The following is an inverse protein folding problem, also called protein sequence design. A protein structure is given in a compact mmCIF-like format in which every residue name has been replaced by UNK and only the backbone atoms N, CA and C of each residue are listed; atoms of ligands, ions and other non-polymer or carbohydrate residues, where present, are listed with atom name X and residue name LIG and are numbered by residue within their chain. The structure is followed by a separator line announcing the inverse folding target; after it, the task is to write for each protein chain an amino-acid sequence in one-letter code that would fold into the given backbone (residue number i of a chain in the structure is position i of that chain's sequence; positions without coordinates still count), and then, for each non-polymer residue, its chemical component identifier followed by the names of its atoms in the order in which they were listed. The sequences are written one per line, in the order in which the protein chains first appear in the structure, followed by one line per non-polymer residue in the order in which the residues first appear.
data_IF_286185885961
#
_entry.id   IF_286185885961
#
_cell.length_a   1.000
_cell.length_b   1.000
_cell.length_c   1.000
_cell.angle_alpha   90.00
_cell.angle_beta   90.00
_cell.angle_gamma   90.00
#
_symmetry.space_group_name_H-M   'P 1'
#
loop_
_entity.id
_entity.type
_entity.pdbx_description
1 polymer ?
#
# COMPACT_ATOMS: atom_id res chain seq x y z
N UNK A 1 -9.93 44.48 -76.68
CA UNK A 1 -10.75 43.90 -77.86
C UNK A 1 -11.84 43.78 -77.14
N UNK A 2 -13.06 45.03 -77.19
CA UNK A 2 -14.26 44.94 -77.41
C UNK A 2 -15.13 44.01 -76.03
N UNK A 3 -15.85 44.75 -75.94
CA UNK A 3 -17.19 45.42 -75.81
C UNK A 3 -18.18 44.39 -75.47
N UNK A 4 -19.59 44.68 -74.48
CA UNK A 4 -20.28 45.51 -74.73
C UNK A 4 -21.64 45.12 -73.43
N UNK A 5 -21.86 46.05 -72.67
CA UNK A 5 -23.08 46.58 -71.92
C UNK A 5 -24.68 45.69 -72.23
N UNK A 6 -25.31 45.39 -71.49
CA UNK A 6 -26.45 45.86 -71.97
C UNK A 6 -27.62 45.98 -70.40
N UNK A 7 -28.05 47.02 -69.98
CA UNK A 7 -28.97 47.32 -69.08
C UNK A 7 -30.41 47.11 -69.49
N UNK A 8 -31.19 46.26 -68.58
CA UNK A 8 -32.67 47.37 -68.75
C UNK A 8 -33.66 46.92 -67.73
N UNK A 9 -33.68 47.57 -66.67
CA UNK A 9 -35.46 48.02 -66.70
C UNK A 9 -36.39 46.74 -65.50
N UNK A 10 -36.99 47.60 -64.35
CA UNK A 10 -37.25 47.64 -63.72
C UNK A 10 -38.92 47.53 -64.10
N UNK A 11 -39.55 46.64 -62.94
CA UNK A 11 -41.28 46.55 -63.15
C UNK A 11 -41.42 46.06 -61.43
N UNK A 12 -41.90 47.72 -60.70
CA UNK A 12 -42.45 47.53 -59.53
C UNK A 12 -44.29 46.55 -59.65
N UNK A 13 -44.59 45.66 -58.95
CA UNK A 13 -45.78 45.35 -58.90
C UNK A 13 -46.26 45.30 -57.39
N UNK A 14 -46.75 45.89 -56.75
CA UNK A 14 -47.42 46.02 -55.30
C UNK A 14 -48.30 45.01 -55.36
N UNK A 15 -48.32 44.50 -54.43
CA UNK A 15 -49.92 43.43 -53.85
C UNK A 15 -49.44 43.40 -52.23
N UNK A 16 -50.77 43.55 -51.75
CA UNK A 16 -51.26 43.80 -50.49
C UNK A 16 -51.21 42.78 -49.69
N UNK A 17 -51.31 42.31 -48.11
CA UNK A 17 -51.20 41.78 -47.15
C UNK A 17 -52.28 40.89 -46.65
N UNK A 18 -52.04 39.67 -46.84
CA UNK A 18 -53.49 38.77 -45.58
C UNK A 18 -52.47 38.55 -45.10
N UNK A 19 -52.50 38.81 -43.71
CA UNK A 19 -51.98 37.96 -42.33
C UNK A 19 -53.02 36.71 -41.81
N UNK A 20 -52.62 35.61 -42.37
CA UNK A 20 -53.56 34.27 -41.53
C UNK A 20 -52.52 34.28 -40.57
N UNK A 21 -52.87 34.50 -39.12
CA UNK A 21 -51.78 33.91 -37.89
C UNK A 21 -52.38 32.46 -37.79
N UNK A 22 -51.68 31.82 -37.85
CA UNK A 22 -51.54 30.04 -37.87
C UNK A 22 -50.57 29.59 -36.60
N UNK A 23 -51.41 29.56 -35.54
CA UNK A 23 -51.24 29.10 -33.80
C UNK A 23 -50.55 27.92 -34.33
N UNK A 24 -48.91 27.63 -34.22
CA UNK A 24 -47.97 26.35 -34.32
C UNK A 24 -48.02 25.98 -32.89
N UNK A 25 -48.35 25.15 -32.37
CA UNK A 25 -48.60 24.34 -30.81
C UNK A 25 -46.88 23.76 -31.52
N UNK A 26 -46.03 24.49 -31.06
CA UNK A 26 -44.97 23.49 -30.74
C UNK A 26 -45.34 22.45 -29.33
N UNK A 27 -45.28 21.20 -29.50
CA UNK A 27 -45.02 20.37 -28.73
C UNK A 27 -43.73 20.25 -28.93
N UNK A 28 -43.02 20.75 -27.82
CA UNK A 28 -41.39 20.06 -27.41
C UNK A 28 -41.59 18.70 -26.32
N UNK A 29 -41.01 17.82 -27.59
CA UNK A 29 -40.93 16.30 -27.03
C UNK A 29 -39.88 16.28 -25.94
N UNK A 30 -39.54 16.39 -24.52
CA UNK A 30 -38.53 16.88 -23.65
C UNK A 30 -38.31 14.88 -23.47
N UNK A 31 -36.97 14.67 -24.53
CA UNK A 31 -36.14 13.63 -24.59
C UNK A 31 -36.04 13.36 -22.76
N UNK A 32 -35.68 12.04 -22.80
CA UNK A 32 -35.27 11.88 -21.85
C UNK A 32 -34.10 12.62 -21.36
N UNK A 33 -33.84 13.06 -20.20
CA UNK A 33 -32.91 13.69 -19.82
C UNK A 33 -31.81 12.55 -19.10
N UNK A 34 -31.00 12.79 -19.79
CA UNK A 34 -29.44 11.35 -19.59
C UNK A 34 -29.20 12.20 -18.10
N UNK A 35 -29.74 11.55 -17.77
CA UNK A 35 -28.51 11.56 -16.20
C UNK A 35 -27.02 11.78 -16.28
N UNK A 36 -26.45 12.84 -16.04
CA UNK A 36 -25.60 13.39 -16.10
C UNK A 36 -24.59 12.74 -15.15
N UNK A 37 -23.47 11.59 -15.58
CA UNK A 37 -22.73 10.88 -14.41
C UNK A 37 -22.51 11.36 -13.92
N UNK A 38 -22.73 11.80 -12.25
CA UNK A 38 -21.67 12.31 -11.13
C UNK A 38 -20.31 12.53 -11.55
N UNK A 39 -20.19 13.59 -11.45
CA UNK A 39 -18.44 14.28 -11.73
C UNK A 39 -17.59 13.02 -10.76
N UNK A 40 -16.93 12.92 -10.72
CA UNK A 40 -16.23 12.03 -10.35
C UNK A 40 -15.21 13.04 -9.20
N UNK A 41 -15.83 12.40 -7.84
CA UNK A 41 -14.99 13.09 -6.69
C UNK A 41 -13.91 13.95 -7.05
N UNK A 42 -13.09 15.17 -7.02
CA UNK A 42 -11.86 15.43 -7.09
C UNK A 42 -10.80 14.80 -6.16
N UNK A 43 -11.42 13.90 -5.18
CA UNK A 43 -10.53 12.66 -3.98
C UNK A 43 -10.31 11.87 -4.85
N UNK A 44 -11.24 11.16 -5.69
CA UNK A 44 -11.50 9.48 -5.26
C UNK A 44 -10.46 9.12 -5.82
N UNK A 45 -9.84 7.83 -5.65
CA UNK A 45 -9.28 7.13 -6.05
C UNK A 45 -9.34 6.22 -6.87
N UNK A 46 -10.68 5.18 -5.91
CA UNK A 46 -11.59 4.22 -6.27
C UNK A 46 -12.77 4.20 -5.49
N UNK A 47 -14.09 3.51 -6.08
CA UNK A 47 -15.23 3.61 -5.58
C UNK A 47 -14.97 3.20 -4.03
N UNK A 48 -15.44 4.43 -2.78
CA UNK A 48 -15.70 4.55 -1.32
C UNK A 48 -14.07 4.58 -1.05
N UNK A 49 -13.10 4.97 -2.10
CA UNK A 49 -12.01 5.18 -1.46
C UNK A 49 -11.29 6.37 -2.09
N UNK A 50 -10.77 7.88 -1.30
CA UNK A 50 -9.95 9.07 -1.45
C UNK A 50 -9.23 8.82 -0.92
N UNK A 51 -8.46 10.26 -1.71
CA UNK A 51 -6.93 10.86 -1.48
C UNK A 51 -7.50 11.61 -0.46
N UNK A 52 -6.99 11.91 0.70
CA UNK A 52 -6.83 12.62 1.73
C UNK A 52 -5.55 14.05 2.12
N UNK A 53 -4.97 13.42 1.37
CA UNK A 53 -3.73 14.31 0.91
C UNK A 53 -2.66 13.34 0.71
N UNK A 54 -1.48 13.79 0.67
CA UNK A 54 -0.23 13.20 0.80
C UNK A 54 1.24 14.52 1.18
N UNK A 55 1.94 14.08 2.00
CA UNK A 55 3.45 14.50 2.66
C UNK A 55 4.59 14.49 1.91
N UNK A 56 5.66 15.15 1.70
CA UNK A 56 6.81 14.74 1.20
C UNK A 56 7.91 15.51 2.40
N UNK A 57 7.01 16.09 3.84
CA UNK A 57 8.01 16.71 4.66
C UNK A 57 9.21 15.74 5.47
N UNK A 58 9.28 14.68 5.26
CA UNK A 58 10.33 13.56 5.68
C UNK A 58 11.67 13.12 4.71
N UNK A 59 11.23 13.82 3.56
CA UNK A 59 11.93 13.79 2.48
C UNK A 59 13.51 14.19 2.82
N UNK A 60 14.43 13.26 2.52
CA UNK A 60 15.83 14.02 3.04
C UNK A 60 15.86 14.78 4.08
N UNK A 61 15.17 14.71 5.33
CA UNK A 61 15.25 15.14 6.29
C UNK A 61 16.46 14.36 7.53
N UNK A 62 16.97 14.92 8.21
CA UNK A 62 17.87 14.64 9.40
C UNK A 62 17.08 14.89 10.43
N UNK A 63 17.06 14.30 11.75
CA UNK A 63 16.70 13.82 12.66
C UNK A 63 18.02 13.12 13.42
N UNK A 64 17.96 14.17 14.46
CA UNK A 64 18.97 13.33 15.82
C UNK A 64 20.41 12.65 15.37
N UNK A 65 20.61 13.11 14.12
CA UNK A 65 22.18 12.78 13.54
C UNK A 65 21.37 11.70 12.39
N UNK A 66 20.64 11.17 12.29
CA UNK A 66 20.62 10.03 11.37
C UNK A 66 19.39 10.45 10.12
N UNK A 67 19.66 10.10 8.99
CA UNK A 67 18.97 10.70 7.84
C UNK A 67 17.57 10.18 8.19
N UNK A 68 16.58 10.10 7.44
CA UNK A 68 14.98 9.92 7.83
C UNK A 68 14.71 9.47 6.43
N UNK A 69 14.50 8.32 6.15
CA UNK A 69 14.14 7.38 4.95
C UNK A 69 13.92 6.07 5.21
N UNK A 70 14.29 5.14 4.35
CA UNK A 70 14.18 3.64 4.59
C UNK A 70 13.07 3.20 5.31
N UNK A 71 12.04 3.79 5.15
CA UNK A 71 10.57 3.64 5.87
C UNK A 71 9.63 2.35 5.52
N UNK A 72 9.97 1.17 5.22
CA UNK A 72 9.31 -0.37 4.70
C UNK A 72 8.51 -0.65 5.47
N UNK A 73 8.21 -0.86 7.26
CA UNK A 73 7.10 -0.67 8.09
C UNK A 73 6.77 0.30 8.80
N UNK A 74 5.62 0.32 9.02
CA UNK A 74 4.95 1.13 9.71
C UNK A 74 3.67 0.47 10.83
N UNK A 75 3.62 0.85 11.81
CA UNK A 75 2.69 0.68 12.96
C UNK A 75 1.90 1.57 13.50
N UNK A 76 0.26 2.07 14.05
CA UNK A 76 0.06 2.72 14.67
C UNK A 76 -0.52 2.15 16.34
N UNK A 77 -0.02 3.59 17.09
CA UNK A 77 -0.25 2.73 18.00
C UNK A 77 -1.72 3.96 18.74
N UNK A 78 -2.66 3.24 18.67
CA UNK A 78 -4.09 4.37 18.90
C UNK A 78 -4.19 4.89 20.31
N UNK A 79 -3.75 4.11 21.04
CA UNK A 79 -3.08 4.72 22.95
C UNK A 79 -2.80 5.97 23.34
N UNK A 80 -1.46 5.96 22.27
CA UNK A 80 -0.39 6.88 22.05
C UNK A 80 -0.86 8.32 21.55
N UNK A 81 -1.65 7.93 20.31
CA UNK A 81 -1.95 8.24 19.00
C UNK A 81 -0.81 8.96 17.87
N UNK A 82 0.37 8.16 18.08
CA UNK A 82 1.36 8.15 17.35
C UNK A 82 2.13 6.71 16.32
N UNK A 83 2.58 6.71 15.37
CA UNK A 83 3.01 5.56 14.23
C UNK A 83 4.58 5.46 15.09
N UNK A 84 5.09 4.35 14.53
CA UNK A 84 6.30 3.28 14.63
C UNK A 84 6.25 3.31 13.26
N UNK A 85 7.84 3.45 12.82
CA UNK A 85 8.21 3.38 11.36
C UNK A 85 9.53 2.75 11.54
N UNK A 86 9.56 1.70 11.01
CA UNK A 86 10.54 0.75 11.18
C UNK A 86 11.80 1.18 9.77
N UNK A 87 13.02 1.29 9.80
CA UNK A 87 14.08 1.60 8.55
C UNK A 87 14.60 0.17 8.25
N UNK A 88 14.36 0.35 6.71
CA UNK A 88 14.91 -0.52 6.21
C UNK A 88 16.32 0.06 6.00
N UNK A 89 17.54 -0.26 6.65
CA UNK A 89 19.24 0.04 6.32
C UNK A 89 19.73 0.38 5.55
N UNK A 90 19.57 -0.11 4.21
CA UNK A 90 19.86 0.23 2.95
C UNK A 90 21.06 -0.20 2.67
N UNK A 91 21.79 0.31 1.62
CA UNK A 91 22.88 -0.52 1.42
C UNK A 91 24.22 -0.65 2.15
N UNK A 92 24.62 0.65 2.86
CA UNK A 92 25.29 0.11 4.28
C UNK A 92 25.48 -0.64 5.67
N UNK A 93 26.15 -2.02 5.26
CA UNK A 93 26.36 -2.95 6.25
C UNK A 93 26.58 -2.24 7.46
N UNK A 94 27.14 -1.09 7.81
CA UNK A 94 27.16 -0.27 9.00
C UNK A 94 25.90 0.74 9.80
N UNK A 95 24.65 0.93 8.85
CA UNK A 95 24.05 1.86 9.28
C UNK A 95 23.28 1.08 10.57
N UNK A 96 22.80 1.34 11.24
CA UNK A 96 22.21 0.90 12.84
C UNK A 96 20.79 1.13 12.50
N UNK A 97 20.23 -0.48 12.98
CA UNK A 97 18.71 -0.46 12.79
C UNK A 97 17.93 0.20 13.76
N UNK A 98 17.07 0.55 13.11
CA UNK A 98 16.09 1.84 14.10
C UNK A 98 14.84 2.14 13.89
N UNK A 99 14.20 2.75 14.38
CA UNK A 99 12.35 2.84 14.27
C UNK A 99 12.46 4.37 14.24
N UNK A 100 11.41 5.28 14.09
CA UNK A 100 11.41 6.32 14.09
C UNK A 100 9.80 6.43 15.00
N UNK A 101 9.32 7.06 16.06
CA UNK A 101 8.54 7.47 16.79
C UNK A 101 7.66 8.58 15.90
N UNK A 102 6.73 8.70 15.19
CA UNK A 102 6.04 9.73 14.35
C UNK A 102 4.28 10.12 14.91
N UNK A 103 4.09 11.21 14.83
CA UNK A 103 2.71 11.80 15.14
C UNK A 103 2.71 12.52 13.34
N UNK A 104 0.73 12.13 12.83
CA UNK A 104 0.70 12.21 12.02
C UNK A 104 -0.97 13.59 12.42
N UNK A 105 -0.83 14.49 12.52
CA UNK A 105 -1.67 14.86 12.80
C UNK A 105 -3.14 14.99 11.60
N UNK A 106 -4.58 14.62 12.32
CA UNK A 106 -5.79 14.64 11.61
C UNK A 106 -5.90 15.43 10.63
N UNK A 107 -6.00 16.66 10.99
CA UNK A 107 -5.69 18.11 9.90
C UNK A 107 -4.84 18.22 9.32
N UNK A 108 -3.68 17.84 8.88
CA UNK A 108 -2.98 17.79 7.94
C UNK A 108 -1.94 16.31 7.87
N UNK A 109 -1.53 16.07 6.42
CA UNK A 109 -1.03 15.16 6.35
C UNK A 109 0.34 14.54 6.58
N UNK A 110 1.27 16.02 7.04
CA UNK A 110 2.30 16.06 7.62
C UNK A 110 2.88 15.06 8.37
N UNK A 111 4.00 14.44 8.66
CA UNK A 111 4.08 13.64 9.36
C UNK A 111 5.14 14.87 10.98
N UNK A 112 5.39 14.31 11.46
CA UNK A 112 6.52 15.46 12.73
C UNK A 112 7.04 13.86 13.18
N UNK A 113 8.51 13.88 12.86
CA UNK A 113 9.21 13.17 13.67
C UNK A 113 9.43 13.49 15.34
N UNK A 114 8.86 12.47 16.43
CA UNK A 114 9.44 12.62 17.78
C UNK A 114 10.46 11.91 18.34
N UNK A 115 10.94 10.97 17.99
CA UNK A 115 11.82 10.21 18.60
C UNK A 115 12.86 9.25 17.10
N UNK A 116 13.72 8.49 17.69
CA UNK A 116 14.00 7.82 17.01
C UNK A 116 15.16 6.65 17.92
N UNK A 117 14.49 5.29 17.87
CA UNK A 117 15.42 4.41 18.77
C UNK A 117 16.12 3.63 17.69
N UNK A 118 17.08 3.22 18.31
CA UNK A 118 18.44 2.30 17.84
C UNK A 118 17.56 1.05 18.34
N UNK A 119 17.53 -0.47 17.50
CA UNK A 119 17.56 -1.40 17.67
C UNK A 119 18.59 -2.62 18.58
N UNK A 120 18.47 -3.24 19.73
CA UNK A 120 19.73 -3.80 20.13
C UNK A 120 19.93 -4.71 20.42
N UNK A 121 20.61 -5.98 20.26
CA UNK A 121 20.54 -7.35 20.89
C UNK A 121 20.65 -7.56 22.46
N UNK A 122 20.54 -8.70 22.70
CA UNK A 122 20.61 -8.97 24.58
C UNK A 122 21.76 -8.78 24.80
N UNK A 123 23.11 -8.34 24.09
CA UNK A 123 24.14 -7.66 24.93
C UNK A 123 24.38 -6.23 24.79
N UNK A 124 23.24 -5.39 24.18
CA UNK A 124 22.83 -4.59 24.23
C UNK A 124 23.90 -3.45 23.01
N UNK A 125 24.27 -4.39 21.96
CA UNK A 125 24.96 -4.08 20.89
C UNK A 125 24.26 -3.46 19.51
N UNK A 126 24.57 -2.45 19.18
CA UNK A 126 23.32 -2.46 18.01
C UNK A 126 23.33 -2.93 16.65
N UNK A 127 21.81 -3.29 16.46
CA UNK A 127 21.83 -4.14 15.43
C UNK A 127 22.33 -3.57 13.98
N UNK A 128 22.37 -4.19 12.61
CA UNK A 128 23.35 -3.23 11.59
C UNK A 128 22.57 -3.69 10.70
N UNK A 129 22.30 -3.69 9.17
CA UNK A 129 22.16 -4.26 8.08
C UNK A 129 22.51 -5.48 7.82
N UNK A 130 23.75 -5.75 8.25
CA UNK A 130 24.42 -7.01 8.41
C UNK A 130 23.50 -8.06 8.92
N UNK A 131 23.16 -7.91 9.98
CA UNK A 131 22.28 -9.02 11.08
C UNK A 131 20.72 -8.82 11.14
N UNK A 132 20.27 -7.37 10.51
CA UNK A 132 18.72 -6.96 11.09
C UNK A 132 18.50 -6.23 9.67
N UNK A 133 17.68 -6.10 8.47
CA UNK A 133 17.34 -5.37 7.74
C UNK A 133 15.84 -5.33 8.06
N UNK A 134 15.48 -4.25 8.36
CA UNK A 134 13.96 -4.15 9.27
C UNK A 134 13.12 -3.68 7.99
N UNK A 135 11.78 -4.40 8.00
CA UNK A 135 10.75 -4.63 6.87
C UNK A 135 9.69 -4.67 7.76
N UNK A 136 8.86 -5.55 8.13
CA UNK A 136 7.49 -5.33 8.67
C UNK A 136 7.36 -4.98 10.38
N UNK A 137 6.44 -4.70 10.32
CA UNK A 137 6.72 -4.00 11.95
C UNK A 137 5.46 -3.71 12.57
N UNK A 138 4.55 -4.82 13.74
CA UNK A 138 3.38 -4.19 14.28
C UNK A 138 3.40 -4.47 15.93
N UNK A 139 2.95 -3.00 16.21
CA UNK A 139 2.78 -2.88 17.72
C UNK A 139 1.82 -3.63 18.41
N UNK A 140 2.03 -4.35 19.44
CA UNK A 140 1.70 -5.37 20.14
C UNK A 140 0.92 -4.61 21.44
N UNK A 141 -0.32 -5.05 21.89
CA UNK A 141 -1.30 -4.47 23.06
C UNK A 141 -0.23 -4.66 24.48
N UNK A 142 0.60 -5.67 24.48
CA UNK A 142 1.78 -5.58 25.82
C UNK A 142 2.58 -3.95 26.04
N UNK A 143 2.68 -3.45 24.57
CA UNK A 143 3.60 -2.03 24.54
C UNK A 143 4.83 -2.61 23.98
N UNK A 144 4.90 -4.00 22.99
CA UNK A 144 6.53 -3.64 22.41
C UNK A 144 5.96 -3.75 21.20
N UNK A 145 6.76 -3.46 20.67
CA UNK A 145 7.23 -3.96 18.64
C UNK A 145 7.08 -5.47 18.37
N UNK A 146 6.84 -6.53 17.30
CA UNK A 146 7.34 -7.09 16.61
C UNK A 146 8.00 -6.52 14.99
N UNK A 147 8.65 -7.22 14.59
CA UNK A 147 9.47 -6.68 13.69
C UNK A 147 10.16 -8.08 13.05
N UNK A 148 9.82 -7.86 11.57
CA UNK A 148 10.35 -8.63 10.33
C UNK A 148 12.21 -7.80 9.81
N UNK A 149 12.53 -9.34 9.93
CA UNK A 149 13.95 -8.85 8.92
C UNK A 149 14.06 -9.83 7.78
N UNK A 150 14.74 -8.88 6.44
CA UNK A 150 15.03 -9.80 5.43
C UNK A 150 15.99 -10.67 5.17
N UNK A 151 17.39 -9.78 5.73
CA UNK A 151 18.67 -10.27 5.75
C UNK A 151 18.83 -11.71 6.17
N UNK A 152 18.17 -12.00 7.07
CA UNK A 152 18.15 -13.98 7.90
C UNK A 152 16.84 -13.47 8.49
N UNK A 153 15.73 -14.39 7.12
CA UNK A 153 14.34 -13.97 7.84
C UNK A 153 13.99 -14.95 9.61
N UNK A 154 13.48 -13.40 9.62
CA UNK A 154 13.43 -13.73 11.84
C UNK A 154 12.35 -12.53 11.92
N UNK A 155 11.80 -12.74 12.68
CA UNK A 155 10.59 -12.46 13.94
C UNK A 155 11.23 -12.15 14.93
N UNK A 156 11.17 -10.91 15.41
CA UNK A 156 11.87 -9.99 16.76
C UNK A 156 11.33 -9.06 17.44
N UNK A 157 11.07 -9.37 19.00
CA UNK A 157 10.09 -8.86 19.60
C UNK A 157 11.08 -7.55 20.46
N UNK A 158 10.93 -6.37 20.60
CA UNK A 158 11.63 -5.53 20.59
C UNK A 158 10.59 -4.82 22.09
N UNK A 159 11.37 -4.30 22.94
CA UNK A 159 10.66 -3.60 23.71
C UNK A 159 10.66 -1.71 23.15
N UNK A 160 9.98 -1.03 23.36
CA UNK A 160 9.93 0.58 23.37
C UNK A 160 11.43 1.57 23.70
N UNK A 161 12.18 1.13 24.04
CA UNK A 161 13.26 1.57 23.90
C UNK A 161 14.61 0.74 23.38
N UNK A 162 14.00 0.05 22.28
CA UNK A 162 14.85 -0.53 21.34
C UNK A 162 15.36 -2.29 21.69
N UNK A 163 15.46 -2.49 22.84
CA UNK A 163 16.19 -3.83 23.15
C UNK A 163 15.00 -4.77 22.91
N UNK A 164 16.35 -5.85 22.74
CA UNK A 164 15.27 -7.38 22.16
C UNK A 164 14.82 -7.85 23.23
N UNK A 165 13.87 -8.45 23.04
CA UNK A 165 12.94 -9.35 24.41
C UNK A 165 12.98 -10.84 23.47
N UNK A 166 12.99 -11.12 22.87
CA UNK A 166 12.48 -12.55 22.02
C UNK A 166 12.75 -12.51 20.48
N UNK A 167 13.32 -14.07 19.79
CA UNK A 167 13.04 -13.85 18.88
C UNK A 167 12.09 -15.10 18.44
N UNK A 168 11.14 -15.25 17.27
CA UNK A 168 10.36 -16.26 17.30
C UNK A 168 10.68 -17.21 16.08
N UNK A 169 10.25 -18.59 16.17
CA UNK A 169 10.61 -19.43 15.31
C UNK A 169 10.41 -19.42 14.07
N UNK A 170 11.22 -19.48 12.87
CA UNK A 170 10.52 -19.68 11.94
C UNK A 170 10.67 -20.86 11.49
N UNK A 171 9.62 -21.15 10.31
CA UNK A 171 9.98 -22.52 9.60
C UNK A 171 11.27 -22.67 8.58
N UNK A 172 11.39 -23.75 8.17
CA UNK A 172 12.89 -23.96 7.70
C UNK A 172 13.07 -23.49 6.17
N UNK A 173 11.70 -23.24 5.57
CA UNK A 173 11.32 -23.52 4.77
C UNK A 173 11.14 -21.77 3.59
N UNK A 174 11.32 -21.17 5.01
CA UNK A 174 11.54 -19.20 4.86
C UNK A 174 12.41 -18.70 4.57
N UNK A 175 13.85 -19.94 5.48
CA UNK A 175 14.77 -19.80 5.05
C UNK A 175 15.68 -19.13 4.06
N UNK A 176 16.47 -18.36 4.13
CA UNK A 176 17.66 -18.35 2.75
C UNK A 176 17.96 -19.46 2.22
N UNK A 177 17.92 -19.85 0.53
CA UNK A 177 18.92 -21.18 -0.04
C UNK A 177 20.41 -20.68 0.26
N UNK A 178 21.13 -21.61 0.96
CA UNK A 178 20.41 -23.69 0.92
C UNK A 178 19.88 -23.93 1.98
N UNK A 179 20.11 -23.18 2.93
CA UNK A 179 19.40 -23.37 4.32
C UNK A 179 17.55 -23.72 4.41
N UNK A 180 17.11 -22.87 3.51
CA UNK A 180 15.46 -23.37 3.02
C UNK A 180 15.38 -22.64 1.87
N UNK A 181 14.30 -22.15 1.12
CA UNK A 181 14.09 -22.10 -0.14
C UNK A 181 13.40 -20.72 -0.52
N UNK A 182 14.06 -19.60 0.52
CA UNK A 182 13.91 -17.92 -0.65
C UNK A 182 14.71 -17.64 -0.75
N UNK A 183 14.06 -16.98 -1.80
CA UNK A 183 15.76 -16.00 -2.07
C UNK A 183 15.51 -14.74 -1.59
N UNK A 184 17.17 -14.48 -1.23
CA UNK A 184 17.85 -13.44 -0.79
C UNK A 184 17.30 -12.30 -1.39
N UNK A 185 16.68 -10.89 -0.65
CA UNK A 185 15.96 -10.18 -0.73
C UNK A 185 14.73 -10.29 -1.53
N UNK A 186 14.33 -10.88 -0.82
CA UNK A 186 12.86 -11.62 -1.49
C UNK A 186 11.99 -12.28 -0.37
N UNK A 187 12.19 -12.10 1.44
CA UNK A 187 11.52 -12.58 2.08
C UNK A 187 10.88 -11.97 2.89
N UNK A 188 10.61 -11.94 4.47
CA UNK A 188 9.93 -11.62 5.36
C UNK A 188 9.66 -9.79 4.92
N UNK A 189 8.86 -9.53 4.50
CA UNK A 189 8.23 -8.08 3.98
C UNK A 189 7.64 -7.11 4.98
N UNK A 190 6.84 -8.29 5.29
CA UNK A 190 5.25 -8.01 5.92
C UNK A 190 5.41 -8.24 7.56
N UNK A 191 4.46 -7.85 8.17
CA UNK A 191 4.72 -8.27 9.73
C UNK A 191 3.07 -7.05 10.03
N UNK A 192 2.16 -7.87 10.52
CA UNK A 192 0.55 -7.79 11.05
C UNK A 192 0.15 -8.29 11.94
N UNK A 193 -0.34 -7.97 13.37
CA UNK A 193 -1.04 -8.62 13.84
C UNK A 193 -2.44 -7.89 14.21
N UNK A 194 -3.60 -9.60 14.09
CA UNK A 194 -4.88 -9.29 14.34
C UNK A 194 -5.30 -8.36 15.29
N UNK A 195 -6.18 -7.71 15.01
CA UNK A 195 -7.24 -6.51 16.06
C UNK A 195 -7.39 -7.00 17.75
N UNK A 196 -7.30 -8.53 17.94
CA UNK A 196 -7.63 -9.53 18.90
C UNK A 196 -6.30 -10.12 19.64
N UNK A 197 -5.14 -9.92 18.69
CA UNK A 197 -4.04 -9.98 19.09
C UNK A 197 -3.61 -11.69 18.78
N UNK A 198 -4.51 -12.35 18.64
CA UNK A 198 -4.24 -13.77 18.87
C UNK A 198 -3.47 -14.39 17.77
N UNK A 199 -3.50 -13.77 16.03
CA UNK A 199 -2.47 -14.47 14.95
C UNK A 199 -2.22 -12.93 14.25
N UNK A 200 -0.76 -13.82 14.39
CA UNK A 200 0.31 -12.63 13.55
C UNK A 200 0.38 -13.18 12.03
N UNK A 201 0.60 -12.23 10.81
CA UNK A 201 0.45 -12.39 9.53
C UNK A 201 2.25 -12.24 9.23
N UNK A 202 2.92 -12.34 8.16
CA UNK A 202 3.61 -12.10 7.76
C UNK A 202 3.54 -12.98 6.21
N UNK A 203 3.95 -12.39 5.56
CA UNK A 203 4.29 -13.24 3.42
C UNK A 203 5.97 -12.75 3.54
N UNK A 204 6.26 -13.91 2.63
CA UNK A 204 7.77 -13.29 1.61
C UNK A 204 7.13 -12.51 0.16
N UNK A 205 8.32 -11.45 -0.39
CA UNK A 205 8.27 -10.40 -0.90
C UNK A 205 7.78 -11.61 -2.25
N UNK A 206 9.00 -12.30 -2.47
CA UNK A 206 9.26 -13.34 -3.95
C UNK A 206 8.46 -14.97 -3.43
N UNK A 207 8.14 -15.59 -4.42
CA UNK A 207 7.93 -17.29 -4.40
C UNK A 207 9.36 -17.88 -3.41
N UNK A 208 8.75 -18.75 -2.70
CA UNK A 208 9.73 -19.72 -2.62
C UNK A 208 10.41 -20.33 -3.58
N UNK A 209 11.09 -21.23 -3.63
CA UNK A 209 11.62 -22.13 -4.81
C UNK A 209 11.11 -23.00 -5.32
N UNK A 210 10.42 -23.74 -4.55
CA UNK A 210 9.42 -24.91 -4.55
C UNK A 210 8.35 -24.45 -5.36
N UNK A 211 7.79 -22.87 -5.17
CA UNK A 211 6.65 -22.54 -5.44
C UNK A 211 6.36 -21.50 -7.05
N UNK A 212 7.73 -20.78 -6.96
CA UNK A 212 7.88 -19.80 -8.18
C UNK A 212 6.81 -19.45 -8.89
N UNK A 213 6.76 -19.12 -9.92
CA UNK A 213 5.81 -17.95 -10.94
C UNK A 213 4.87 -18.90 -11.32
N UNK A 214 3.90 -18.31 -12.10
CA UNK A 214 2.56 -18.92 -13.35
C UNK A 214 3.40 -18.31 -14.27
N UNK A 215 2.74 -18.81 -15.51
CA UNK A 215 3.15 -18.64 -16.91
C UNK A 215 3.33 -16.71 -17.19
N UNK A 216 2.44 -16.40 -16.91
CA UNK A 216 2.21 -15.01 -17.18
C UNK A 216 2.96 -14.00 -15.98
N UNK A 217 3.80 -14.68 -15.03
CA UNK A 217 4.50 -14.05 -14.10
C UNK A 217 4.24 -13.64 -12.71
N UNK A 218 2.84 -14.39 -12.66
CA UNK A 218 1.92 -14.08 -11.29
C UNK A 218 3.20 -14.80 -10.20
N UNK A 219 3.05 -13.77 -8.88
CA UNK A 219 4.15 -14.94 -7.93
C UNK A 219 3.66 -16.21 -7.21
N UNK A 220 3.77 -16.86 -6.53
CA UNK A 220 2.61 -17.80 -5.77
C UNK A 220 4.14 -17.30 -4.90
N UNK A 221 3.04 -16.74 -3.85
CA UNK A 221 3.66 -16.28 -2.42
C UNK A 221 2.64 -17.21 -1.04
N UNK A 222 3.56 -17.64 -0.20
CA UNK A 222 3.15 -18.10 0.98
C UNK A 222 2.69 -16.78 2.02
N UNK A 223 1.67 -16.42 2.37
CA UNK A 223 1.11 -15.81 3.47
C UNK A 223 1.66 -16.96 4.86
N UNK A 224 2.66 -16.70 5.98
CA UNK A 224 2.47 -17.80 7.47
C UNK A 224 1.53 -17.21 8.13
N UNK A 225 0.86 -17.56 8.81
CA UNK A 225 0.13 -17.09 10.27
C UNK A 225 1.01 -18.39 11.26
N UNK A 226 0.85 -16.83 12.30
CA UNK A 226 1.40 -17.16 13.94
C UNK A 226 0.45 -17.36 14.46
N UNK A 227 -0.37 -18.26 15.80
CA UNK A 227 -1.18 -18.43 16.55
C UNK A 227 -0.66 -17.90 17.88
N UNK A 228 -0.96 -16.98 18.77
CA UNK A 228 -0.74 -16.52 20.47
C UNK A 228 -1.00 -18.24 21.07
N UNK A 229 -0.15 -18.82 21.60
CA UNK A 229 -0.41 -19.66 22.87
C UNK A 229 -0.88 -19.51 24.04
N UNK A 230 -0.87 -18.10 24.09
CA UNK A 230 -0.69 -17.02 25.34
C UNK A 230 0.27 -16.43 25.76
N UNK A 231 -0.06 -15.06 26.43
CA UNK A 231 0.91 -14.06 26.39
C UNK A 231 1.57 -13.06 25.88
N UNK A 232 1.12 -13.82 24.11
CA UNK A 232 1.96 -13.19 23.42
C UNK A 232 3.26 -14.40 22.98
N UNK A 233 3.33 -15.23 22.92
CA UNK A 233 4.17 -16.31 22.76
C UNK A 233 3.37 -16.84 21.68
N UNK A 234 4.02 -16.51 20.48
CA UNK A 234 3.43 -16.78 19.20
C UNK A 234 4.59 -18.03 18.10
N UNK A 235 3.40 -19.13 17.39
CA UNK A 235 4.36 -20.08 16.62
C UNK A 235 3.72 -20.19 15.62
N UNK A 236 3.96 -20.78 14.61
CA UNK A 236 3.92 -20.89 13.59
C UNK A 236 3.13 -21.62 13.68
N UNK A 237 1.23 -21.84 13.03
CA UNK A 237 0.43 -22.22 12.40
C UNK A 237 -0.11 -22.79 11.19
N UNK A 238 -0.51 -21.81 10.31
CA UNK A 238 -1.04 -21.98 9.44
C UNK A 238 -0.23 -21.29 7.92
N UNK A 239 -0.37 -21.94 6.47
CA UNK A 239 0.39 -21.02 5.75
C UNK A 239 -1.09 -21.08 4.78
N UNK A 240 -1.45 -19.47 3.90
CA UNK A 240 -1.63 -19.69 2.70
C UNK A 240 -1.12 -19.20 1.11
N UNK A 241 -2.23 -19.64 0.32
CA UNK A 241 -1.55 -19.41 -1.19
C UNK A 241 -1.99 -18.36 -1.39
N UNK A 242 -1.35 -17.46 -1.70
CA UNK A 242 -1.58 -15.76 -2.38
C UNK A 242 -1.12 -15.83 -3.51
N UNK A 243 -1.99 -15.15 -4.83
CA UNK A 243 -1.28 -15.05 -6.32
C UNK A 243 -1.19 -13.55 -6.30
N UNK A 244 0.36 -13.41 -6.30
CA UNK A 244 0.52 -11.82 -6.84
C UNK A 244 0.43 -12.00 -8.12
N UNK A 245 -0.25 -10.48 -8.24
CA UNK A 245 0.04 -10.18 -9.88
C UNK A 245 0.85 -10.07 -10.36
N UNK A 246 1.05 -10.25 -12.07
CA UNK A 246 2.24 -10.32 -12.60
C UNK A 246 3.30 -9.37 -12.25
N UNK A 247 4.99 -9.65 -12.11
CA UNK A 247 5.55 -8.61 -12.34
C UNK A 247 5.71 -8.25 -10.62
N UNK A 248 4.54 -8.07 -9.40
CA UNK A 248 4.91 -7.71 -8.40
C UNK A 248 5.00 -8.61 -7.15
N UNK A 249 5.47 -8.07 -6.33
CA UNK A 249 6.08 -9.04 -4.99
C UNK A 249 5.03 -8.14 -4.02
N UNK A 250 4.77 -8.85 -2.67
CA UNK A 250 3.71 -8.75 -1.78
C UNK A 250 4.85 -8.10 -0.34
N UNK A 251 4.52 -6.46 -0.11
CA UNK A 251 5.46 -5.90 0.27
C UNK A 251 5.18 -5.13 1.57
N UNK A 252 3.13 -5.66 1.97
CA UNK A 252 2.97 -5.00 3.77
C UNK A 252 1.40 -6.26 3.09
N UNK A 253 0.95 -6.21 4.71
CA UNK A 253 0.43 -7.10 5.48
C UNK A 253 -0.65 -6.35 6.46
N UNK A 254 -2.12 -5.96 5.99
CA UNK A 254 -2.45 -5.56 7.92
C UNK A 254 -3.79 -6.04 7.77
N UNK A 255 -3.84 -6.99 9.17
CA UNK A 255 -4.95 -7.90 9.79
C UNK A 255 -5.90 -6.86 9.88
N UNK A 256 -7.29 -7.27 9.38
CA UNK A 256 -7.83 -6.40 9.28
C UNK A 256 -9.06 -7.05 10.13
N UNK A 257 -8.95 -8.53 10.75
CA UNK A 257 -9.33 -9.65 11.46
C UNK A 257 -8.77 -10.75 11.66
N UNK A 258 -9.25 -11.84 11.65
CA UNK A 258 -8.29 -13.25 11.70
C UNK A 258 -8.52 -13.59 10.54
N UNK A 259 -9.48 -13.22 9.67
CA UNK A 259 -9.45 -14.31 8.37
C UNK A 259 -9.52 -12.69 7.24
N UNK A 260 -9.52 -11.52 7.35
CA UNK A 260 -10.04 -10.66 6.84
C UNK A 260 -8.26 -9.55 6.38
N UNK A 261 -7.99 -9.57 5.40
CA UNK A 261 -6.07 -8.97 5.67
C UNK A 261 -6.18 -7.87 4.24
N UNK A 262 -5.79 -6.73 4.38
CA UNK A 262 -5.30 -5.79 3.47
C UNK A 262 -3.55 -6.46 2.85
N UNK A 263 -3.44 -6.61 1.32
CA UNK A 263 -1.91 -7.16 1.13
C UNK A 263 -1.75 -5.92 0.15
N UNK A 264 -0.60 -5.09 0.23
CA UNK A 264 -0.03 -4.61 -0.48
C UNK A 264 1.09 -5.33 -1.68
N UNK A 265 0.87 -5.03 -2.86
CA UNK A 265 1.50 -5.32 -3.89
C UNK A 265 2.28 -4.30 -4.32
N UNK A 266 3.40 -4.28 -4.89
CA UNK A 266 4.29 -3.68 -5.25
C UNK A 266 5.14 -4.21 -6.45
N UNK A 267 5.61 -3.72 -7.13
CA UNK A 267 6.89 -3.70 -8.28
C UNK A 267 7.50 -2.34 -9.07
N UNK A 268 8.66 -2.62 -9.34
CA UNK A 268 8.74 -1.49 -10.19
C UNK A 268 9.40 -1.94 -11.89
N UNK A 269 9.05 -1.45 -12.58
CA UNK A 269 9.44 -1.40 -14.21
C UNK A 269 10.28 -0.16 -14.65
N UNK A 270 11.49 -0.57 -15.14
CA UNK A 270 12.35 0.32 -15.74
C UNK A 270 11.82 1.41 -16.98
N UNK A 271 11.50 2.35 -16.99
CA UNK A 271 11.30 3.80 -17.86
C UNK A 271 9.65 3.27 -17.70
N UNK A 272 8.71 2.89 -16.81
CA UNK A 272 7.26 2.74 -16.64
C UNK A 272 7.25 3.63 -15.26
N UNK A 273 8.05 2.66 -13.95
CA UNK A 273 8.02 3.34 -12.96
C UNK A 273 7.31 2.11 -12.06
N UNK A 274 6.78 2.45 -10.77
CA UNK A 274 6.62 1.78 -9.74
C UNK A 274 4.94 1.01 -10.14
N UNK A 275 4.65 0.04 -9.72
CA UNK A 275 2.77 -0.03 -9.89
C UNK A 275 2.72 -0.49 -8.55
N UNK A 276 2.08 0.11 -7.53
CA UNK A 276 1.39 -0.54 -6.12
C UNK A 276 0.01 -0.47 -5.99
N UNK A 277 -0.72 -1.77 -5.63
CA UNK A 277 -1.68 -1.92 -5.15
C UNK A 277 -2.44 -2.14 -4.01
N UNK A 278 -3.39 -2.48 -3.91
CA UNK A 278 -4.30 -2.80 -2.25
C UNK A 278 -5.36 -3.73 -2.77
N UNK A 279 -5.29 -4.81 -2.18
CA UNK A 279 -6.25 -6.06 -2.27
C UNK A 279 -6.47 -6.13 -0.94
N UNK A 280 -8.11 -6.01 -0.54
CA UNK A 280 -8.43 -7.34 0.31
C UNK A 280 -8.71 -8.56 0.00
N UNK A 281 -8.45 -9.41 1.13
CA UNK A 281 -8.13 -10.53 0.65
C UNK A 281 -8.93 -11.55 2.17
N UNK A 282 -9.72 -12.18 1.77
CA UNK A 282 -9.80 -13.50 2.58
C UNK A 282 -9.53 -14.30 2.86
N UNK A 283 -9.18 -14.76 4.16
CA UNK A 283 -8.64 -16.27 4.68
C UNK A 283 -9.90 -16.90 5.12
N UNK A 284 -11.00 -17.07 4.75
CA UNK A 284 -12.44 -17.44 5.75
C UNK A 284 -12.81 -18.65 4.09
N UNK A 285 -12.71 -20.23 5.09
CA UNK A 285 -12.58 -21.50 4.17
C UNK A 285 -11.17 -21.56 3.12
N UNK A 286 -10.45 -20.80 3.24
CA UNK A 286 -9.24 -20.98 2.84
C UNK A 286 -8.20 -22.28 3.12
N UNK A 287 -7.69 -22.86 2.31
CA UNK A 287 -6.94 -23.86 2.78
C UNK A 287 -5.75 -24.05 3.06
N UNK A 288 -5.57 -25.09 4.46
CA UNK A 288 -3.63 -24.72 5.02
C UNK A 288 -3.07 -25.39 4.45
N UNK A 289 -1.94 -24.88 3.30
CA UNK A 289 -0.41 -25.00 2.63
C UNK A 289 0.45 -25.16 3.24
N UNK A 290 0.37 -25.15 4.40
CA UNK A 290 1.46 -25.88 5.39
C UNK A 290 2.46 -26.99 5.43
N UNK A 291 1.97 -28.26 4.92
CA UNK A 291 1.91 -29.41 4.47
C UNK A 291 1.97 -29.46 2.81
N UNK A 292 1.69 -28.46 2.15
CA UNK A 292 2.12 -28.74 0.68
C UNK A 292 3.49 -28.35 -0.04
N UNK A 293 4.09 -29.10 -0.37
CA UNK A 293 5.68 -28.90 -1.06
C UNK A 293 6.00 -27.85 -2.04
N UNK A 294 4.45 -27.97 -2.88
CA UNK A 294 4.51 -26.81 -4.15
C UNK A 294 3.42 -26.29 -4.04
N UNK A 295 2.78 -25.03 -4.14
CA UNK A 295 2.10 -24.15 -4.42
C UNK A 295 1.79 -24.45 -6.08
N UNK A 296 2.59 -24.95 -7.00
CA UNK A 296 2.51 -25.09 -7.86
C UNK A 296 1.20 -26.64 -8.19
N UNK A 297 1.02 -27.20 -7.18
CA UNK A 297 0.76 -28.18 -7.38
C UNK A 297 -0.84 -27.89 -7.81
N UNK A 298 -1.19 -29.00 -8.60
CA UNK A 298 -2.72 -29.20 -9.32
C UNK A 298 -3.79 -29.29 -7.65
N UNK A 299 -4.57 -28.46 -7.85
CA UNK A 299 -5.75 -28.50 -6.56
C UNK A 299 -5.30 -28.36 -5.51
N UNK A 300 -3.95 -27.00 -5.61
CA UNK A 300 -3.48 -26.05 -4.40
C UNK A 300 -4.56 -24.84 -5.18
N UNK A 301 -4.83 -23.63 -4.53
CA UNK A 301 -5.95 -22.59 -4.48
C UNK A 301 -5.23 -21.76 -3.82
N UNK A 302 -5.72 -20.45 -4.89
CA UNK A 302 -5.09 -19.69 -4.17
C UNK A 302 -6.49 -18.67 -3.51
N UNK A 303 -5.91 -17.86 -2.20
CA UNK A 303 -7.12 -16.96 -1.85
C UNK A 303 -7.58 -16.28 -2.50
N UNK A 304 -8.91 -16.03 -2.00
CA UNK A 304 -9.77 -14.52 -2.77
C UNK A 304 -9.12 -13.47 -2.44
N UNK A 305 -8.97 -12.78 -3.30
CA UNK A 305 -8.22 -11.31 -3.55
C UNK A 305 -9.23 -10.04 -4.20
N UNK A 306 -9.56 -9.21 -3.66
CA UNK A 306 -10.43 -8.05 -4.53
C UNK A 306 -9.46 -6.65 -4.68
N UNK A 307 -9.42 -5.96 -5.72
CA UNK A 307 -8.84 -4.86 -5.61
C UNK A 307 -9.58 -3.69 -4.86
N UNK A 308 -8.99 -3.22 -3.69
CA UNK A 308 -9.71 -1.98 -3.30
C UNK A 308 -8.95 -1.02 -3.87
N UNK A 309 -7.90 -0.77 -4.35
CA UNK A 309 -7.16 0.65 -5.27
C UNK A 309 -6.25 0.17 -5.82
N UNK A 310 -6.12 1.12 -6.57
CA UNK A 310 -4.64 1.15 -7.78
C UNK A 310 -4.46 2.35 -7.30
N UNK A 311 -3.15 2.88 -6.42
CA UNK A 311 -3.10 3.64 -6.30
C UNK A 311 -2.37 5.00 -7.39
N UNK A 312 -2.26 4.20 -8.72
CA UNK A 312 -2.05 5.26 -10.13
C UNK A 312 -3.30 5.70 -10.18
N UNK A 313 -4.63 5.38 -9.80
CA UNK A 313 -5.65 5.73 -10.16
C UNK A 313 -5.67 7.03 -8.80
N UNK A 314 -5.39 7.48 -8.30
CA UNK A 314 -5.57 8.57 -7.22
C UNK A 314 -5.32 10.01 -8.17
N UNK A 315 -5.83 10.88 -7.94
CA UNK A 315 -5.80 12.28 -8.31
C UNK A 315 -4.25 12.44 -7.81
N UNK A 316 -3.01 13.30 -8.37
CA UNK A 316 -1.97 13.59 -8.08
C UNK A 316 -2.05 14.52 -7.07
N UNK A 317 -2.86 15.51 -6.74
CA UNK A 317 -2.96 16.05 -5.28
C UNK A 317 -1.72 17.43 -4.88
N UNK A 318 -1.05 17.47 -6.71
CA UNK A 318 0.13 18.61 -7.02
C UNK A 318 1.76 17.28 -6.49
N UNK A 319 1.56 16.61 -6.39
CA UNK A 319 2.49 15.55 -5.99
C UNK A 319 3.81 15.82 -7.12
N UNK A 320 5.33 15.23 -7.29
CA UNK A 320 6.11 15.69 -7.51
C UNK A 320 6.75 14.32 -8.34
N UNK A 321 7.35 14.13 -9.38
CA UNK A 321 8.45 12.97 -9.24
C UNK A 321 10.17 13.73 -8.59
N UNK A 322 10.73 12.58 -7.90
CA UNK A 322 11.84 12.76 -8.01
C UNK A 322 12.78 13.06 -9.19
N UNK A 323 13.65 13.91 -8.72
CA UNK A 323 14.60 14.54 -10.32
C UNK A 323 15.27 13.12 -11.04
N UNK A 324 14.36 12.45 -12.28
CA UNK A 324 14.76 11.85 -13.17
C UNK A 324 13.89 10.82 -12.78
N UNK A 325 13.33 10.91 -12.00
CA UNK A 325 12.31 9.75 -12.13
C UNK A 325 11.51 9.85 -12.79
N UNK A 326 10.69 8.45 -13.63
CA UNK A 326 9.84 8.20 -14.62
C UNK A 326 8.77 7.30 -13.60
N UNK A 327 7.30 7.69 -13.31
CA UNK A 327 6.38 7.33 -12.48
C UNK A 327 4.73 7.49 -14.06
N UNK A 328 3.64 6.90 -13.81
CA UNK A 328 2.32 6.92 -14.32
C UNK A 328 1.78 7.41 -13.55
N UNK A 329 1.92 8.01 -12.60
CA UNK A 329 1.42 8.72 -11.78
C UNK A 329 2.08 9.61 -10.51
N UNK A 330 2.35 10.96 -10.76
CA UNK A 330 3.31 11.62 -9.70
C UNK A 330 3.21 11.42 -8.20
N UNK A 331 2.14 10.79 -7.95
CA UNK A 331 1.97 10.32 -6.47
C UNK A 331 2.61 9.36 -5.86
N UNK A 332 3.26 8.50 -7.35
CA UNK A 332 3.67 7.00 -6.82
C UNK A 332 5.43 7.38 -6.46
N UNK A 333 5.38 6.33 -5.72
CA UNK A 333 7.21 6.12 -5.31
C UNK A 333 7.08 4.73 -4.89
N UNK A 334 8.40 4.16 -4.23
CA UNK A 334 8.73 2.62 -3.59
C UNK A 334 7.91 2.67 -2.10
N UNK A 335 6.50 2.63 -2.55
CA UNK A 335 5.62 2.28 -1.25
C UNK A 335 5.86 1.02 -0.75
N UNK A 336 6.31 0.72 0.04
CA UNK A 336 6.69 -0.34 1.24
C UNK A 336 5.50 -0.40 2.40
N UNK A 337 5.83 0.87 3.22
CA UNK A 337 4.64 0.58 4.75
C UNK A 337 3.41 1.21 4.20
N UNK A 338 2.30 0.11 5.02
CA UNK A 338 1.01 0.33 5.05
C UNK A 338 0.35 -0.02 6.59
N UNK A 339 -0.41 1.41 6.75
CA UNK A 339 -0.81 1.24 8.59
C UNK A 339 -2.57 1.57 8.42
N UNK A 340 -3.19 0.84 9.43
CA UNK A 340 -4.65 1.05 9.43
C UNK A 340 -3.91 2.74 10.56
N UNK A 341 -4.84 3.84 9.91
CA UNK A 341 -4.60 5.04 10.84
C UNK A 341 -6.00 5.27 11.88
N UNK A 342 -6.06 6.19 12.63
CA UNK A 342 -7.51 6.33 13.05
C UNK A 342 -8.56 6.36 12.20
N UNK A 343 -9.77 5.80 12.97
CA UNK A 343 -10.82 6.05 12.28
C UNK A 343 -11.08 7.86 11.78
N UNK A 344 -12.03 7.78 10.77
CA UNK A 344 -12.58 9.22 10.43
C UNK A 344 -13.91 9.66 10.62
N UNK A 345 -13.81 10.95 11.13
CA UNK A 345 -15.85 11.61 11.68
C UNK A 345 -16.35 10.80 11.13
N UNK A 346 -16.79 10.58 10.26
CA UNK A 346 -17.47 9.81 8.85
C UNK A 346 -18.01 8.30 9.38
N UNK A 347 -16.69 7.90 10.35
CA UNK A 347 -17.17 6.69 10.93
C UNK A 347 -15.58 5.51 9.42
N UNK A 348 -15.73 5.97 8.65
CA UNK A 348 -14.47 5.45 7.77
C UNK A 348 -13.42 5.11 8.54
N UNK A 349 -12.04 4.40 7.44
CA UNK A 349 -11.01 3.95 8.22
C UNK A 349 -9.62 4.89 7.53
N UNK A 350 -8.98 5.55 7.70
CA UNK A 350 -7.91 6.17 7.03
C UNK A 350 -6.70 5.23 6.91
N UNK A 351 -6.41 4.88 6.06
CA UNK A 351 -4.88 4.15 5.17
C UNK A 351 -3.80 5.10 5.42
N UNK A 352 -2.51 4.68 5.85
CA UNK A 352 -1.74 5.55 6.08
C UNK A 352 -0.52 4.71 5.17
N UNK A 353 -0.18 5.15 4.22
CA UNK A 353 1.13 4.27 3.19
C UNK A 353 2.58 5.45 2.97
N UNK A 354 3.25 4.79 3.49
CA UNK A 354 4.99 5.21 3.13
C UNK A 354 5.77 4.67 2.24
N UNK A 355 6.74 5.43 2.05
CA UNK A 355 7.47 5.01 0.68
C UNK A 355 8.72 5.00 1.34
N UNK A 356 9.65 4.23 0.96
CA UNK A 356 10.82 3.41 1.25
C UNK A 356 11.76 4.49 0.14
N UNK A 357 12.52 5.43 0.67
CA UNK A 357 13.34 6.01 -0.51
C UNK A 357 14.69 5.51 -0.71
N UNK A 358 14.72 4.32 -0.37
CA UNK A 358 16.51 3.67 -0.22
C UNK A 358 17.56 4.38 0.25
N UNK A 359 17.14 5.78 0.50
CA UNK A 359 18.54 6.29 0.80
C UNK A 359 18.96 7.30 -0.45
N UNK A 360 18.14 7.01 -1.27
CA UNK A 360 18.25 7.22 -3.09
C UNK A 360 17.85 8.92 -2.93
N UNK A 361 18.98 9.87 -4.18
CA UNK A 361 18.31 11.12 -4.30
C UNK A 361 17.29 11.01 -5.83
N UNK A 362 16.91 9.70 -6.37
CA UNK A 362 16.08 8.85 -7.83
C UNK A 362 14.75 8.68 -6.57
N UNK A 363 14.75 9.01 -5.29
CA UNK A 363 13.32 8.24 -4.66
C UNK A 363 12.57 9.57 -3.68
N UNK A 364 11.64 9.31 -3.26
CA UNK A 364 11.40 10.38 -2.26
C UNK A 364 10.70 9.79 -1.25
N UNK A 365 11.20 9.92 0.06
CA UNK A 365 10.23 9.31 1.43
C UNK A 365 8.65 10.23 1.34
N UNK A 366 7.82 9.54 1.02
CA UNK A 366 6.44 10.12 0.80
C UNK A 366 5.74 9.46 1.57
N UNK A 367 4.76 10.27 2.41
CA UNK A 367 3.37 9.64 2.98
C UNK A 367 2.31 10.10 2.35
N UNK A 368 1.36 8.86 2.15
CA UNK A 368 -0.15 9.34 1.65
C UNK A 368 -1.21 9.14 2.68
N UNK A 369 -1.70 9.37 2.77
CA UNK A 369 -3.12 9.26 3.41
C UNK A 369 -4.48 9.16 2.73
N UNK A 370 -5.24 8.10 3.04
CA UNK A 370 -6.16 7.43 2.28
C UNK A 370 -7.43 7.38 3.71
N UNK A 371 -8.40 7.62 2.58
CA UNK A 371 -9.81 7.86 3.43
C UNK A 371 -10.73 6.21 2.95
N UNK A 372 -11.19 5.10 3.29
CA UNK A 372 -12.07 4.27 3.11
C UNK A 372 -13.53 4.49 3.82
N UNK A 373 -13.98 4.04 2.96
CA UNK A 373 -15.54 4.59 3.41
C UNK A 373 -16.12 3.49 4.45
N UNK A 374 -17.01 3.65 5.28
CA UNK A 374 -17.46 2.83 6.61
C UNK A 374 -17.95 1.68 5.70
N UNK A 375 -17.54 0.38 6.62
CA UNK A 375 -18.09 -0.85 5.52
C UNK A 375 -17.47 -1.78 4.57
N UNK A 376 -16.71 -0.78 3.75
CA UNK A 376 -15.79 -1.26 2.64
C UNK A 376 -14.71 -2.09 3.43
N UNK A 377 -14.07 -2.17 4.63
CA UNK A 377 -13.22 -3.14 5.25
C UNK A 377 -13.88 -3.40 6.65
N UNK A 378 -13.99 -4.67 6.66
CA UNK A 378 -14.52 -5.42 7.89
C UNK A 378 -13.18 -5.58 8.95
N UNK A 379 -13.22 -4.70 9.49
CA UNK A 379 -12.32 -5.02 10.95
C UNK A 379 -13.06 -5.08 11.97
N UNK A 380 -12.49 -6.45 12.62
CA UNK A 380 -12.73 -7.19 13.28
C UNK A 380 -12.64 -6.07 14.64
N UNK A 381 -14.05 -6.16 15.35
CA UNK A 381 -13.79 -5.37 16.89
C UNK A 381 -13.37 -6.16 17.87
#
# INVERSE_FOLDING_TARGET
MMIQTRQSRSLTFSLILIAILLAVCAVTFGGPATAAKPQADASQCAEGVDLLGFSDALNKVTFDGTNVGGLSGLTYDAGRDVYYGLVDNGPSATSEARFYKLRLPTKSVDPQILDVTTLRDASGQPFTASNFDGEGLTFTHNGDLLASSETEPSIRRFSLDGRLLEELSVPQRFRVAPAGEATRNQTFESLSLSPNNRSLFTAVEGPLASDGRTDDGSGRIRILRYEDRGAGWFVPSEEFYYLADPGLGVVEIVALSEDELLVMERGFQAGVGNTVRIYRVSLDGAADVSGVDSLASPNVEPVQKELLVDVASCPPGGATTAPGAVQPNPLLDNFEALALGPRLPDGGQSLVLVSDDNFSSGQTTRVIVLAVENGLLKTGR
#
